data_IF_272533014746
#
_entry.id   IF_272533014746
#
_cell.length_a   1.000
_cell.length_b   1.000
_cell.length_c   1.000
_cell.angle_alpha   90.00
_cell.angle_beta   90.00
_cell.angle_gamma   90.00
#
_symmetry.space_group_name_H-M   'P 1'
#
loop_
_entity.id
_entity.type
_entity.pdbx_description
1 polymer ?
#
# COMPACT_ATOMS: atom_id res chain seq x y z
N UNK A 1 9.56 -2.42 -7.06
CA UNK A 1 9.41 -3.25 -8.36
C UNK A 1 9.46 -2.51 -9.54
N UNK A 2 9.39 -3.33 -10.48
CA UNK A 2 9.99 -2.80 -11.78
C UNK A 2 8.52 -1.86 -12.41
N UNK A 3 7.61 -2.05 -11.52
CA UNK A 3 6.17 -1.79 -11.89
C UNK A 3 5.74 -0.62 -10.85
N UNK A 4 5.33 0.61 -11.94
CA UNK A 4 4.72 1.42 -11.04
C UNK A 4 3.08 1.64 -10.49
N UNK A 5 2.44 0.74 -10.52
CA UNK A 5 1.14 0.11 -10.46
C UNK A 5 1.59 -0.41 -9.12
N UNK A 6 2.70 -1.50 -8.99
CA UNK A 6 2.93 -2.33 -7.76
C UNK A 6 3.66 -1.79 -6.74
N UNK A 7 4.41 -0.70 -7.16
CA UNK A 7 4.91 0.38 -6.19
C UNK A 7 4.10 1.39 -5.43
N UNK A 8 3.00 1.82 -6.16
CA UNK A 8 1.68 2.25 -5.23
C UNK A 8 0.66 1.54 -4.80
N UNK A 9 0.91 0.39 -4.97
CA UNK A 9 0.25 -0.81 -4.28
C UNK A 9 1.12 -1.04 -2.57
N UNK A 10 2.35 -1.15 -3.19
CA UNK A 10 3.45 -1.48 -2.03
C UNK A 10 3.03 -0.05 -0.71
N UNK A 11 3.08 1.02 -1.35
CA UNK A 11 3.04 2.27 -0.34
C UNK A 11 1.78 2.23 0.36
N UNK A 12 0.68 1.49 -0.21
CA UNK A 12 -0.72 1.73 0.15
C UNK A 12 -1.04 0.64 0.95
N UNK A 13 -0.24 -0.52 1.06
CA UNK A 13 -0.75 -1.74 1.74
C UNK A 13 0.49 -1.64 3.06
N UNK A 14 1.62 -0.73 2.83
CA UNK A 14 2.32 -0.40 4.21
C UNK A 14 1.64 1.14 4.85
N UNK A 15 0.91 1.62 4.69
CA UNK A 15 -0.02 2.60 5.24
C UNK A 15 -1.00 1.58 5.77
N UNK A 16 -1.76 0.76 5.11
CA UNK A 16 -2.68 0.08 6.02
C UNK A 16 -2.32 -0.58 7.36
N UNK A 17 -1.22 -1.42 6.93
CA UNK A 17 -0.61 -1.71 8.09
C UNK A 17 0.26 -1.25 9.52
N UNK A 18 0.63 0.34 8.92
CA UNK A 18 0.56 1.21 9.91
C UNK A 18 -0.57 1.69 11.02
N UNK A 19 -1.42 1.45 10.14
CA UNK A 19 -3.09 2.00 11.02
C UNK A 19 -3.09 0.93 11.86
N UNK A 20 -3.32 -0.50 10.74
CA UNK A 20 -3.29 -1.91 11.87
C UNK A 20 -2.77 -1.87 13.05
N UNK A 21 -1.14 -1.56 13.34
CA UNK A 21 -0.63 -1.43 13.87
C UNK A 21 -0.87 -0.60 15.10
N UNK A 22 -1.16 0.42 14.87
CA UNK A 22 -1.38 1.90 15.74
C UNK A 22 -2.85 1.20 16.11
N UNK A 23 -3.78 0.62 15.66
CA UNK A 23 -5.17 0.14 16.48
C UNK A 23 -5.20 -1.17 17.12
N UNK A 24 -4.45 -1.88 16.90
CA UNK A 24 -4.34 -3.07 17.26
C UNK A 24 -5.26 -3.70 18.30
N UNK A 25 -5.34 -2.80 19.40
CA UNK A 25 -6.15 -2.81 20.61
C UNK A 25 -7.76 -3.62 20.24
N UNK A 26 -8.19 -2.31 19.57
CA UNK A 26 -9.64 -2.44 19.01
C UNK A 26 -9.20 -3.80 17.81
N UNK A 27 -8.50 -4.42 17.37
CA UNK A 27 -8.66 -5.90 16.44
C UNK A 27 -8.58 -6.39 17.44
N UNK A 28 -7.92 -6.42 18.08
CA UNK A 28 -7.68 -7.69 19.30
C UNK A 28 -9.49 -8.08 20.26
N UNK A 29 -9.56 -6.39 20.87
CA UNK A 29 -10.70 -6.23 21.11
C UNK A 29 -12.43 -6.69 20.46
N UNK A 30 -12.36 -8.04 20.30
CA UNK A 30 -13.54 -8.83 18.84
C UNK A 30 -15.08 -8.72 20.19
N UNK A 31 -15.94 -7.64 19.57
CA UNK A 31 -17.37 -7.64 20.34
C UNK A 31 -18.03 -8.87 20.32
N UNK A 32 -18.73 -9.62 21.08
CA UNK A 32 -19.28 -10.73 21.81
C UNK A 32 -20.06 -10.94 20.60
N UNK A 33 -20.76 -10.01 20.08
CA UNK A 33 -21.44 -10.48 18.92
C UNK A 33 -20.84 -10.90 17.53
N UNK A 34 -19.69 -11.14 17.15
CA UNK A 34 -18.74 -11.07 16.32
C UNK A 34 -17.60 -12.04 16.56
N UNK A 35 -17.65 -12.51 15.14
CA UNK A 35 -16.63 -13.80 15.21
C UNK A 35 -15.78 -12.90 15.05
N UNK A 36 -13.97 -13.13 15.58
CA UNK A 36 -12.82 -12.90 15.33
C UNK A 36 -12.54 -12.68 13.71
N UNK A 37 -12.76 -13.16 13.16
CA UNK A 37 -12.69 -13.06 11.40
C UNK A 37 -13.48 -11.78 10.35
N UNK A 38 -15.01 -11.78 11.34
CA UNK A 38 -15.70 -10.32 10.72
C UNK A 38 -15.47 -9.22 11.69
N UNK A 39 -14.97 -9.41 12.38
CA UNK A 39 -14.24 -8.13 13.21
C UNK A 39 -13.04 -7.98 12.49
N UNK A 40 -11.92 -8.76 12.18
CA UNK A 40 -11.00 -8.20 11.49
C UNK A 40 -11.09 -7.68 10.31
N UNK A 41 -11.95 -8.24 9.48
CA UNK A 41 -12.34 -8.16 8.00
C UNK A 41 -13.19 -7.16 7.83
N UNK A 42 -14.13 -6.60 8.81
CA UNK A 42 -14.22 -5.58 8.98
C UNK A 42 -13.17 -3.81 9.28
N UNK A 43 -12.53 -4.19 9.91
CA UNK A 43 -11.39 -2.87 10.69
C UNK A 43 -10.18 -3.23 9.64
N UNK A 44 -10.12 -4.40 8.76
CA UNK A 44 -8.95 -4.03 7.60
C UNK A 44 -9.73 -3.57 6.48
N UNK A 45 -11.08 -3.48 5.62
CA UNK A 45 -12.02 -2.68 5.25
C UNK A 45 -12.08 -1.34 5.29
N UNK A 46 -12.60 -0.99 6.65
CA UNK A 46 -12.57 0.37 6.90
C UNK A 46 -11.04 1.03 6.73
N UNK A 47 -10.11 0.60 7.32
CA UNK A 47 -8.58 0.99 7.36
C UNK A 47 -8.31 0.97 5.73
N UNK A 48 -8.55 -0.04 4.79
CA UNK A 48 -8.27 0.17 2.95
C UNK A 48 -8.88 1.04 2.55
N UNK A 49 -10.36 1.65 3.03
CA UNK A 49 -11.13 2.91 2.46
C UNK A 49 -10.61 4.13 2.95
N UNK A 50 -10.45 3.81 3.87
CA UNK A 50 -10.08 5.57 4.67
C UNK A 50 -8.29 5.82 4.28
N UNK A 51 -7.29 4.98 4.27
CA UNK A 51 -6.41 4.91 3.98
C UNK A 51 -6.23 5.14 2.27
N UNK A 52 -6.60 4.89 1.41
CA UNK A 52 -6.67 4.68 -0.27
C UNK A 52 -6.80 6.18 -0.45
N UNK A 53 -7.35 6.36 -0.20
CA UNK A 53 -8.17 8.10 -0.56
C UNK A 53 -6.86 9.24 -0.10
N UNK A 54 -6.05 8.56 1.02
CA UNK A 54 -5.06 9.85 1.68
C UNK A 54 -3.68 9.74 0.88
N UNK A 55 -4.00 7.94 0.03
CA UNK A 55 -2.10 7.67 -0.02
C UNK A 55 -2.28 7.59 -1.31
N UNK A 56 -3.38 7.02 -2.23
CA UNK A 56 -3.29 6.65 -3.54
C UNK A 56 -3.61 7.73 -4.31
N UNK A 57 -2.70 8.77 -4.54
CA UNK A 57 -3.20 10.12 -4.81
C UNK A 57 -2.20 10.05 -6.38
N UNK A 58 -2.74 11.07 -7.38
CA UNK A 58 -2.46 10.98 -8.47
C UNK A 58 -0.57 11.53 -9.04
N UNK A 59 -0.71 12.09 -7.70
CA UNK A 59 1.00 12.46 -7.46
C UNK A 59 1.61 11.50 -7.00
N UNK A 60 1.47 10.44 -6.14
CA UNK A 60 2.12 9.53 -5.85
C UNK A 60 2.08 8.13 -6.95
N UNK A 61 1.24 8.00 -7.73
CA UNK A 61 1.29 7.47 -9.24
C UNK A 61 2.08 7.88 -9.61
N UNK A 62 2.07 8.76 -10.03
CA UNK A 62 2.73 9.74 -11.38
C UNK A 62 4.81 9.64 -10.75
N UNK A 63 5.03 9.94 -9.54
CA UNK A 63 6.03 9.39 -9.17
C UNK A 63 6.71 8.21 -9.50
N UNK A 64 5.52 7.20 -8.36
CA UNK A 64 6.11 5.49 -9.38
C UNK A 64 6.50 5.24 -10.33
N UNK A 65 5.41 5.68 -11.68
CA UNK A 65 5.78 5.33 -12.74
C UNK A 65 7.36 6.16 -13.21
N UNK A 66 7.46 7.26 -12.63
CA UNK A 66 9.01 7.79 -13.58
C UNK A 66 9.91 7.12 -12.59
N UNK A 67 9.82 6.72 -11.35
CA UNK A 67 10.93 5.86 -10.65
C UNK A 67 10.76 5.21 -11.78
N UNK A 68 10.02 4.11 -12.23
CA UNK A 68 10.45 2.81 -12.79
C UNK A 68 11.18 3.16 -14.21
N UNK A 69 10.47 4.26 -14.85
CA UNK A 69 10.80 4.76 -16.29
C UNK A 69 12.35 4.96 -16.01
N UNK A 70 12.83 5.65 -14.65
CA UNK A 70 13.99 6.10 -14.74
C UNK A 70 15.53 4.81 -14.62
N UNK A 71 15.01 4.00 -13.72
CA UNK A 71 15.66 2.83 -13.59
C UNK A 71 15.56 2.02 -14.86
N UNK A 72 14.19 2.11 -15.95
CA UNK A 72 14.87 0.76 -17.14
C UNK A 72 15.56 1.79 -18.04
N UNK A 73 15.46 3.35 -17.88
CA UNK A 73 15.91 3.77 -18.86
C UNK A 73 17.58 3.67 -18.57
N UNK A 74 18.20 3.72 -17.53
CA UNK A 74 19.20 3.28 -17.03
C UNK A 74 19.79 1.90 -16.74
N UNK A 75 19.23 1.45 -16.91
CA UNK A 75 19.26 -0.31 -17.18
C UNK A 75 19.49 -0.62 -18.73
N UNK A 76 18.80 0.26 -19.69
CA UNK A 76 19.22 0.29 -20.91
C UNK A 76 20.40 1.26 -21.25
N UNK A 77 20.40 2.24 -20.86
CA UNK A 77 21.78 2.61 -21.01
C UNK A 77 23.09 1.93 -20.81
N UNK A 78 22.73 1.65 -19.39
CA UNK A 78 23.92 0.35 -18.86
C UNK A 78 24.34 -0.76 -19.57
N UNK A 79 23.27 -0.99 -20.20
CA UNK A 79 23.51 -2.62 -21.14
C UNK A 79 23.88 -2.24 -23.13
N UNK A 80 24.10 -0.86 -22.75
CA UNK A 80 24.75 -0.55 -24.29
C UNK A 80 26.22 -0.16 -24.00
N UNK A 81 26.69 0.20 -22.89
CA UNK A 81 28.07 0.56 -22.70
C UNK A 81 28.84 -0.46 -21.87
N UNK A 82 28.26 -1.67 -22.17
CA UNK A 82 29.01 -2.87 -21.70
C UNK A 82 29.35 -3.67 -23.12
#
# INVERSE_FOLDING_TARGET
MLNGVENVFSVFKAAVKRYMAANRRNILEVPESSTIAAHRLTVLLHAANTISREVVTSELCRKCIYHTFEFLADAILLKYMA
#
